data_IF_012966871023
#
_entry.id   IF_012966871023
#
_cell.length_a   1.000
_cell.length_b   1.000
_cell.length_c   1.000
_cell.angle_alpha   90.00
_cell.angle_beta   90.00
_cell.angle_gamma   90.00
#
_symmetry.space_group_name_H-M   'P 1'
#
loop_
_entity.id
_entity.type
_entity.pdbx_description
1 polymer ?
#
# COMPACT_ATOMS: atom_id res chain seq x y z
N UNK A 1 -6.78 9.18 -24.47
CA UNK A 1 -6.14 8.79 -23.65
C UNK A 1 -6.95 7.83 -22.74
N UNK A 2 -6.00 6.48 -21.96
CA UNK A 2 -6.50 5.47 -21.24
C UNK A 2 -6.62 5.63 -20.19
N UNK A 3 -8.31 5.36 -19.78
CA UNK A 3 -8.05 6.38 -18.35
C UNK A 3 -7.58 4.85 -17.16
N UNK A 4 -6.68 5.21 -16.08
CA UNK A 4 -5.71 4.37 -15.51
C UNK A 4 -6.59 3.77 -14.88
N UNK A 5 -6.51 2.14 -14.53
CA UNK A 5 -7.10 1.24 -13.47
C UNK A 5 -6.66 0.89 -12.51
N UNK A 6 -6.95 1.48 -11.27
CA UNK A 6 -5.90 1.32 -10.08
C UNK A 6 -6.67 1.09 -8.79
N UNK A 7 -5.76 0.15 -8.40
CA UNK A 7 -6.33 -1.31 -7.11
C UNK A 7 -5.74 -0.34 -6.04
N UNK A 8 -6.45 -0.22 -4.36
CA UNK A 8 -5.64 0.19 -3.74
C UNK A 8 -6.20 -1.18 -2.44
N UNK A 9 -5.08 -1.92 -2.56
CA UNK A 9 -4.20 -3.30 -2.21
C UNK A 9 -5.19 -3.54 -0.49
N UNK A 10 -4.78 -2.03 0.08
CA UNK A 10 -4.78 -2.67 1.91
C UNK A 10 -5.36 -1.56 2.23
N UNK A 11 -6.72 -0.96 1.78
CA UNK A 11 -7.19 0.62 1.56
C UNK A 11 -7.93 0.98 2.25
N UNK A 12 -8.10 -0.24 3.66
CA UNK A 12 -8.65 0.25 5.64
C UNK A 12 -10.09 0.91 4.83
N UNK A 13 -9.92 2.24 5.42
CA UNK A 13 -10.78 2.79 5.37
C UNK A 13 -11.53 4.10 4.21
N UNK A 14 -10.12 3.37 2.47
CA UNK A 14 -10.11 4.23 1.84
C UNK A 14 -9.61 5.56 1.54
N UNK A 15 -9.03 6.10 2.35
CA UNK A 15 -7.66 7.78 2.33
C UNK A 15 -7.34 7.56 1.32
N UNK A 16 -6.87 6.36 1.02
CA UNK A 16 -5.64 6.46 -0.41
C UNK A 16 -6.57 6.61 -2.00
N UNK A 17 -7.20 5.52 -1.72
CA UNK A 17 -8.51 5.36 -2.72
C UNK A 17 -9.25 6.64 -3.37
N UNK A 18 -9.94 7.74 -2.11
CA UNK A 18 -9.96 9.13 -2.43
C UNK A 18 -9.48 9.66 -2.94
N UNK A 19 -7.79 9.92 -2.13
CA UNK A 19 -6.75 10.21 -2.99
C UNK A 19 -6.83 10.12 -4.69
N UNK A 20 -6.60 9.15 -5.08
CA UNK A 20 -6.49 9.02 -6.24
C UNK A 20 -7.73 8.96 -6.96
N UNK A 21 -8.88 9.04 -6.48
CA UNK A 21 -9.76 9.34 -7.23
C UNK A 21 -10.18 10.89 -7.70
N UNK A 22 -9.42 11.66 -6.25
CA UNK A 22 -9.17 13.14 -6.72
C UNK A 22 -8.63 13.58 -7.56
N UNK A 23 -7.32 12.79 -7.86
CA UNK A 23 -6.26 12.73 -8.53
C UNK A 23 -6.65 12.45 -10.09
N UNK A 24 -7.89 12.09 -10.47
CA UNK A 24 -8.25 12.01 -11.71
C UNK A 24 -7.92 10.65 -12.00
N UNK A 25 -7.75 9.85 -11.48
CA UNK A 25 -8.19 8.20 -11.79
C UNK A 25 -9.11 7.77 -12.31
N UNK A 26 -8.98 7.00 -13.47
CA UNK A 26 -10.18 6.54 -13.99
C UNK A 26 -11.30 5.40 -13.45
N UNK A 27 -10.91 4.41 -12.62
CA UNK A 27 -11.40 3.24 -12.15
C UNK A 27 -10.52 2.79 -10.91
N UNK A 28 -10.93 3.16 -9.44
CA UNK A 28 -10.48 2.91 -8.68
C UNK A 28 -11.46 1.41 -8.05
N UNK A 29 -10.53 0.68 -7.51
CA UNK A 29 -10.98 -0.48 -7.38
C UNK A 29 -10.49 -0.88 -5.81
N UNK A 30 -11.06 -0.87 -4.55
CA UNK A 30 -10.62 -1.16 -2.78
C UNK A 30 -10.50 -2.51 -2.87
N UNK A 31 -9.83 -3.36 -1.80
CA UNK A 31 -9.61 -4.19 -1.34
C UNK A 31 -8.66 -4.30 -0.03
N UNK A 32 -9.41 -5.23 1.04
CA UNK A 32 -8.88 -5.02 2.58
C UNK A 32 -9.31 -6.54 2.82
N UNK A 33 -7.84 -7.26 2.97
CA UNK A 33 -8.01 -8.44 4.05
C UNK A 33 -9.41 -8.69 5.00
N UNK A 34 -9.16 -7.65 6.04
CA UNK A 34 -10.53 -7.04 6.37
C UNK A 34 -11.29 -6.32 6.14
N UNK A 35 -12.98 -6.72 5.63
CA UNK A 35 -13.87 -6.41 4.74
C UNK A 35 -14.67 -4.90 5.58
N UNK A 36 -14.60 -4.85 7.17
CA UNK A 36 -14.83 -4.54 8.16
C UNK A 36 -14.59 -3.20 8.11
N UNK A 37 -13.12 -2.76 7.83
CA UNK A 37 -12.37 -1.60 7.58
C UNK A 37 -12.41 -0.96 6.53
N UNK A 38 -13.20 -1.61 5.31
CA UNK A 38 -13.75 -1.02 4.03
C UNK A 38 -15.62 -0.24 4.05
N UNK A 39 -15.82 -0.58 5.29
CA UNK A 39 -17.48 -0.05 5.68
C UNK A 39 -17.75 1.22 5.18
N UNK A 40 -16.56 2.41 5.66
CA UNK A 40 -17.09 3.64 5.67
C UNK A 40 -16.81 4.02 4.04
N UNK A 41 -16.23 3.18 3.37
CA UNK A 41 -15.77 3.76 2.50
C UNK A 41 -16.83 4.11 0.89
N UNK A 42 -17.83 3.58 1.03
CA UNK A 42 -18.83 4.00 -0.20
C UNK A 42 -19.71 5.50 0.54
N UNK A 43 -20.01 5.59 1.45
CA UNK A 43 -20.72 7.20 2.19
C UNK A 43 -19.31 8.43 2.24
N UNK A 44 -17.97 7.67 2.58
CA UNK A 44 -16.71 8.91 2.24
C UNK A 44 -16.93 9.27 0.25
N UNK A 45 -16.76 8.07 -0.78
CA UNK A 45 -17.06 8.11 -2.00
C UNK A 45 -18.34 8.67 -2.32
N UNK A 46 -19.16 8.58 -2.06
CA UNK A 46 -20.15 9.57 -2.58
C UNK A 46 -20.05 10.74 -1.62
N UNK A 47 -19.48 11.41 -0.80
CA UNK A 47 -19.89 12.76 -0.02
C UNK A 47 -18.78 13.23 -1.25
N UNK A 48 -17.29 12.72 -1.50
CA UNK A 48 -16.85 13.49 -2.59
C UNK A 48 -17.31 13.27 -4.04
N UNK A 49 -18.17 12.82 -3.99
CA UNK A 49 -18.86 12.80 -5.87
C UNK A 49 -17.93 11.88 -6.62
N UNK A 50 -17.25 10.76 -6.15
CA UNK A 50 -16.60 9.52 -6.85
C UNK A 50 -16.52 8.46 -6.11
N UNK A 51 -16.76 7.46 -7.43
CA UNK A 51 -17.09 5.84 -7.74
C UNK A 51 -15.72 5.33 -7.13
N UNK A 52 -15.74 4.45 -6.07
CA UNK A 52 -14.96 3.32 -5.54
C UNK A 52 -15.73 2.31 -5.98
N UNK A 53 -15.12 1.32 -6.68
CA UNK A 53 -15.41 -0.45 -6.71
C UNK A 53 -15.15 -0.93 -4.98
N UNK A 54 -15.66 -1.92 -4.46
CA UNK A 54 -14.80 -2.75 -3.18
C UNK A 54 -15.10 -4.22 -3.74
N UNK A 55 -14.37 -4.42 -3.75
CA UNK A 55 -13.86 -6.19 -4.23
C UNK A 55 -13.50 -7.06 -3.16
N UNK A 56 -13.57 -8.36 -2.38
CA UNK A 56 -12.76 -9.35 -1.54
C UNK A 56 -11.93 -9.92 -2.60
N UNK A 57 -11.90 -10.19 -3.97
CA UNK A 57 -11.25 -10.53 -4.85
C UNK A 57 -11.02 -9.54 -6.00
N UNK A 58 -9.68 -9.14 -6.00
CA UNK A 58 -9.92 -7.81 -7.37
C UNK A 58 -8.99 -9.10 -8.22
N UNK A 59 -9.73 -9.00 -9.45
CA UNK A 59 -9.00 -9.52 -10.64
C UNK A 59 -8.66 -8.27 -11.56
N UNK A 60 -7.17 -8.38 -11.76
CA UNK A 60 -6.51 -7.89 -12.58
C UNK A 60 -6.46 -7.91 -14.24
N UNK A 61 -6.08 -7.62 -14.71
CA UNK A 61 -4.69 -6.45 -15.06
C UNK A 61 -4.93 -4.96 -14.30
N UNK A 62 -3.93 -4.81 -13.52
CA UNK A 62 -4.15 -3.27 -13.28
C UNK A 62 -3.25 -2.24 -13.80
N UNK A 63 -3.29 -0.96 -13.94
CA UNK A 63 -2.67 0.07 -14.42
C UNK A 63 -1.54 0.49 -13.35
N UNK A 64 -1.95 -0.01 -11.78
CA UNK A 64 -1.37 0.64 -11.31
C UNK A 64 -1.75 0.07 -9.56
N UNK A 65 -1.73 -0.23 -8.91
CA UNK A 65 -1.95 -1.05 -7.36
C UNK A 65 -0.76 -0.16 -6.64
N UNK A 66 -2.01 0.22 -5.41
CA UNK A 66 -0.95 0.51 -4.28
C UNK A 66 -1.35 -0.52 -2.95
N UNK A 67 -0.03 -1.00 -2.31
CA UNK A 67 0.07 -1.88 -1.05
C UNK A 67 0.22 -1.47 -0.17
N UNK A 68 -0.63 -0.56 0.73
CA UNK A 68 0.19 0.56 1.63
C UNK A 68 -0.47 -1.12 2.73
N UNK A 69 0.91 -1.33 3.15
CA UNK A 69 0.91 -3.01 3.66
C UNK A 69 0.85 -2.54 5.74
N UNK A 70 0.60 -3.69 6.21
CA UNK A 70 0.30 -3.71 7.51
C UNK A 70 2.18 -3.62 8.34
N UNK A 71 1.81 -2.76 9.14
CA UNK A 71 3.50 -2.41 9.19
C UNK A 71 3.52 -2.44 11.34
N UNK A 72 4.79 -2.15 11.54
CA UNK A 72 5.11 -1.87 13.00
C UNK A 72 4.20 -0.16 13.57
N UNK A 73 4.25 0.79 12.39
CA UNK A 73 3.28 2.14 12.75
C UNK A 73 4.81 3.07 13.26
N UNK A 74 5.95 2.53 13.07
CA UNK A 74 6.71 2.83 14.16
C UNK A 74 6.67 4.45 13.59
N UNK A 75 6.78 5.07 12.59
CA UNK A 75 6.75 6.35 11.55
C UNK A 75 5.46 7.12 12.32
N UNK A 76 4.42 6.58 13.00
CA UNK A 76 3.21 6.86 13.37
C UNK A 76 3.52 6.99 15.27
N UNK A 77 4.37 6.59 15.94
CA UNK A 77 4.67 6.32 17.01
C UNK A 77 4.42 7.97 17.98
N UNK A 78 4.79 8.97 17.59
CA UNK A 78 3.95 10.12 17.97
C UNK A 78 2.02 10.24 18.72
N UNK A 79 1.62 10.14 17.65
CA UNK A 79 -0.23 9.71 17.76
C UNK A 79 -0.15 8.89 18.52
N UNK A 80 0.18 7.68 18.37
CA UNK A 80 0.05 6.23 19.35
C UNK A 80 0.94 5.64 20.04
N UNK A 81 1.22 6.47 20.81
CA UNK A 81 3.13 6.20 21.62
C UNK A 81 3.15 4.80 21.78
N UNK A 82 2.14 4.26 22.70
CA UNK A 82 1.88 3.09 23.28
C UNK A 82 2.15 1.54 22.08
N UNK A 83 2.37 1.68 21.05
CA UNK A 83 2.81 0.95 20.09
C UNK A 83 3.88 0.52 20.18
N UNK A 84 5.12 1.83 20.51
CA UNK A 84 6.43 1.17 20.54
C UNK A 84 6.53 -0.24 21.99
N UNK A 85 5.27 0.13 22.55
CA UNK A 85 5.75 -0.76 23.61
C UNK A 85 5.44 -1.89 23.08
N UNK A 86 4.33 -2.62 22.41
CA UNK A 86 3.56 -3.52 21.82
C UNK A 86 4.46 -4.02 20.60
N UNK A 87 5.22 -3.56 20.21
CA UNK A 87 6.07 -4.36 18.95
C UNK A 87 7.33 -5.24 19.75
N UNK A 88 7.23 -5.96 19.20
CA UNK A 88 8.22 -7.39 20.06
C UNK A 88 9.15 -7.78 18.56
N UNK A 89 10.35 -8.21 18.67
CA UNK A 89 10.95 -9.17 17.43
C UNK A 89 10.22 -10.41 16.88
N UNK A 90 9.56 -10.79 17.67
CA UNK A 90 8.43 -11.63 17.17
C UNK A 90 7.01 -11.13 15.91
N UNK A 91 6.59 -10.33 16.40
CA UNK A 91 5.28 -9.37 15.78
C UNK A 91 6.07 -8.27 14.85
N UNK A 92 6.94 -8.09 14.89
CA UNK A 92 7.62 -7.42 13.57
C UNK A 92 8.06 -8.77 12.14
N UNK A 93 8.59 -9.59 12.88
CA UNK A 93 8.88 -10.98 11.65
C UNK A 93 7.68 -11.50 11.32
N UNK A 94 6.69 -11.47 11.71
CA UNK A 94 5.33 -11.86 11.51
C UNK A 94 4.48 -10.60 10.69
N UNK A 95 5.30 -9.45 10.65
CA UNK A 95 4.81 -8.30 9.93
C UNK A 95 5.41 -8.63 8.58
N UNK A 96 6.72 -9.03 8.73
CA UNK A 96 7.72 -8.62 7.66
C UNK A 96 7.09 -10.34 7.04
N UNK A 97 6.82 -11.39 7.35
CA UNK A 97 6.09 -12.43 6.71
C UNK A 97 4.95 -11.76 5.70
N UNK A 98 3.87 -11.12 6.51
CA UNK A 98 2.52 -10.54 5.94
C UNK A 98 2.70 -9.57 4.55
N UNK A 99 4.31 -9.11 4.95
CA UNK A 99 4.04 -7.83 3.93
C UNK A 99 4.68 -8.82 2.23
N UNK A 100 5.75 -9.29 2.91
CA UNK A 100 6.46 -10.89 1.71
C UNK A 100 4.84 -11.34 1.24
N UNK A 101 4.15 -12.09 1.74
CA UNK A 101 2.94 -12.64 1.39
C UNK A 101 1.94 -11.28 0.12
N UNK A 102 1.56 -9.88 0.72
CA UNK A 102 1.15 -9.24 0.00
C UNK A 102 2.07 -8.63 -1.40
N UNK A 103 3.12 -8.60 -1.26
CA UNK A 103 3.81 -8.30 -2.41
C UNK A 103 3.61 -9.06 -3.54
N UNK A 104 3.76 -10.08 -2.83
CA UNK A 104 3.99 -11.12 -4.07
C UNK A 104 2.35 -11.13 -5.10
N UNK A 105 1.07 -11.20 -3.82
CA UNK A 105 -0.28 -10.76 -4.59
C UNK A 105 -0.50 -9.88 -5.25
N UNK A 106 0.02 -8.51 -4.52
CA UNK A 106 0.04 -7.12 -5.11
C UNK A 106 0.49 -7.25 -6.48
N UNK A 107 1.92 -7.92 -6.33
CA UNK A 107 2.63 -8.02 -7.87
C UNK A 107 1.99 -8.71 -9.04
N UNK A 108 1.04 -9.96 -9.13
CA UNK A 108 0.10 -10.69 -9.55
C UNK A 108 -0.67 -9.89 -10.36
N UNK A 109 -1.22 -9.08 -10.05
CA UNK A 109 -2.13 -7.96 -10.36
C UNK A 109 -1.88 -6.65 -11.27
N UNK A 110 -0.58 -6.59 -11.35
CA UNK A 110 -0.37 -5.52 -12.19
C UNK A 110 0.15 -5.75 -13.26
N UNK A 111 -0.60 -5.48 -14.66
CA UNK A 111 -0.36 -5.11 -15.92
C UNK A 111 1.11 -5.01 -16.39
N UNK A 112 1.39 -5.79 -17.58
CA UNK A 112 2.77 -5.65 -18.01
C UNK A 112 2.84 -3.52 -18.38
N UNK A 113 4.20 -3.57 -18.34
CA UNK A 113 3.85 -2.00 -18.52
C UNK A 113 3.46 -1.05 -16.90
N UNK A 114 2.82 -1.88 -16.24
CA UNK A 114 2.07 -0.96 -14.94
C UNK A 114 2.92 -0.67 -13.60
N UNK A 115 2.63 -0.54 -12.74
CA UNK A 115 3.50 -0.28 -11.40
C UNK A 115 2.79 -0.54 -9.96
N UNK A 116 3.39 -0.74 -9.17
CA UNK A 116 3.12 -1.30 -7.76
C UNK A 116 4.31 -0.26 -7.12
N UNK A 117 2.83 0.30 -6.29
CA UNK A 117 3.69 1.11 -5.04
C UNK A 117 3.46 0.15 -3.11
N UNK A 118 4.74 0.31 -3.20
CA UNK A 118 4.73 -0.57 -1.98
C UNK A 118 4.91 0.53 -0.76
N UNK A 119 4.14 0.70 0.32
CA UNK A 119 3.94 1.98 1.24
C UNK A 119 3.84 1.29 2.53
N UNK A 120 4.45 1.65 3.88
CA UNK A 120 4.06 1.53 5.24
C UNK A 120 4.54 2.88 5.58
N UNK A 121 4.29 3.02 7.50
CA UNK A 121 4.23 4.08 8.19
C UNK A 121 5.18 3.44 9.22
N UNK A 122 5.99 3.01 8.39
CA UNK A 122 7.69 2.43 9.32
C UNK A 122 9.13 3.82 9.16
N UNK A 123 9.73 3.17 10.12
CA UNK A 123 10.69 3.81 9.82
C UNK A 123 12.30 2.61 9.65
N UNK A 124 11.37 1.52 9.77
CA UNK A 124 12.50 0.38 10.54
C UNK A 124 13.03 -0.44 8.86
N UNK A 125 13.96 -0.30 8.62
CA UNK A 125 14.46 -1.20 7.21
C UNK A 125 14.13 -2.78 6.85
N UNK A 126 13.95 -3.49 7.63
CA UNK A 126 13.85 -4.55 7.47
C UNK A 126 12.01 -4.74 7.04
N UNK A 127 11.09 -3.61 7.73
CA UNK A 127 9.74 -3.38 6.83
C UNK A 127 9.93 -2.59 5.44
N UNK A 128 10.83 -2.28 5.25
CA UNK A 128 11.26 -1.25 3.93
C UNK A 128 11.98 -1.49 2.98
N UNK A 129 13.39 -1.16 2.56
CA UNK A 129 14.32 -1.29 1.42
C UNK A 129 14.69 -2.67 1.81
N UNK A 130 14.18 -3.55 2.88
CA UNK A 130 14.67 -4.82 2.44
C UNK A 130 13.97 -5.80 2.37
N UNK A 131 12.64 -5.30 2.40
CA UNK A 131 10.99 -6.20 2.02
C UNK A 131 11.51 -5.68 0.09
N UNK A 132 11.42 -4.66 -0.03
CA UNK A 132 11.65 -4.55 -1.47
C UNK A 132 13.10 -5.01 -2.15
N UNK A 133 14.39 -4.80 -1.34
CA UNK A 133 15.26 -5.88 -1.99
C UNK A 133 15.29 -7.09 -2.20
N UNK A 134 14.17 -8.07 -1.37
CA UNK A 134 13.90 -9.58 -1.11
C UNK A 134 13.34 -9.59 -2.51
N UNK A 135 12.06 -8.77 -2.96
CA UNK A 135 11.07 -8.85 -4.06
C UNK A 135 11.59 -8.80 -5.03
N UNK A 136 12.51 -8.19 -4.87
CA UNK A 136 13.34 -7.68 -6.37
C UNK A 136 14.06 -8.61 -6.79
N UNK A 137 15.05 -9.81 -5.54
CA UNK A 137 15.69 -10.61 -6.27
C UNK A 137 14.85 -12.08 -6.42
N UNK A 138 13.86 -12.02 -6.25
CA UNK A 138 12.44 -13.30 -6.07
C UNK A 138 11.81 -13.14 -7.59
N UNK A 139 11.36 -11.72 -7.97
CA UNK A 139 10.76 -11.35 -8.98
C UNK A 139 11.47 -10.84 -10.70
N UNK A 140 11.84 -12.07 -11.43
CA UNK A 140 12.02 -11.11 -12.92
C UNK A 140 11.30 -10.70 -13.32
N UNK A 141 11.71 -9.63 -13.93
CA UNK A 141 11.07 -8.46 -14.64
C UNK A 141 10.25 -7.51 -13.68
N UNK A 142 10.69 -7.15 -12.99
CA UNK A 142 10.46 -6.02 -11.84
C UNK A 142 11.55 -5.03 -11.73
N UNK A 143 11.93 -3.92 -11.41
CA UNK A 143 12.85 -3.09 -11.09
C UNK A 143 12.15 -2.17 -10.05
N UNK A 144 13.04 -1.27 -8.97
CA UNK A 144 12.73 0.02 -8.47
C UNK A 144 12.60 1.17 -9.38
N UNK A 145 11.96 2.00 -9.58
CA UNK A 145 11.81 3.30 -10.30
C UNK A 145 12.09 3.97 -8.56
N UNK A 146 12.33 4.44 -8.10
CA UNK A 146 12.46 5.23 -7.08
C UNK A 146 11.66 4.93 -5.52
N UNK A 147 12.51 4.96 -4.59
CA UNK A 147 12.04 4.75 -3.36
C UNK A 147 12.24 5.75 -2.63
N UNK A 148 11.45 6.19 -1.54
CA UNK A 148 11.33 7.45 -0.32
C UNK A 148 10.78 6.85 0.78
N UNK A 149 12.12 7.62 2.03
CA UNK A 149 11.89 7.13 2.92
C UNK A 149 11.24 8.86 3.71
N UNK A 150 10.47 9.11 4.96
CA UNK A 150 10.03 10.19 5.36
C UNK A 150 9.90 10.24 6.55
N UNK A 151 10.31 11.17 7.34
CA UNK A 151 10.55 11.30 8.76
C UNK A 151 9.50 12.14 9.52
N UNK A 152 9.44 11.72 10.87
CA UNK A 152 8.53 13.12 11.52
C UNK A 152 9.40 14.46 11.43
N UNK A 153 10.58 14.62 11.35
CA UNK A 153 11.42 16.05 10.97
C UNK A 153 11.33 16.42 9.47
N UNK A 154 10.05 15.69 8.79
CA UNK A 154 9.98 16.20 7.42
C UNK A 154 8.50 16.56 7.72
N UNK A 155 7.85 17.17 8.87
CA UNK A 155 6.18 17.86 8.72
C UNK A 155 5.10 16.54 9.07
N UNK A 156 5.07 15.64 9.23
CA UNK A 156 4.37 14.40 9.32
C UNK A 156 4.62 13.36 10.15
N UNK A 157 3.86 12.45 9.83
CA UNK A 157 4.05 10.79 10.44
C UNK A 157 5.54 10.19 9.84
N UNK A 158 6.45 9.42 10.16
CA UNK A 158 7.45 8.25 9.32
C UNK A 158 6.50 7.48 8.47
N UNK A 159 7.30 7.88 6.95
CA UNK A 159 6.43 7.09 6.07
C UNK A 159 7.52 6.60 4.88
N UNK A 160 7.19 5.11 4.07
CA UNK A 160 8.13 4.41 3.77
C UNK A 160 7.36 4.14 1.84
N UNK A 161 7.75 4.96 1.21
CA UNK A 161 7.35 4.36 -0.50
C UNK A 161 8.56 3.57 -1.37
N UNK A 162 8.13 2.65 -2.15
CA UNK A 162 8.51 2.30 -3.13
C UNK A 162 7.91 2.18 -4.47
N UNK A 163 8.25 2.87 -5.63
CA UNK A 163 7.43 2.78 -6.76
C UNK A 163 8.25 1.66 -7.67
N UNK A 164 8.03 0.66 -7.66
CA UNK A 164 7.87 -0.64 -8.57
C UNK A 164 7.19 -0.58 -10.31
N UNK A 165 8.25 -1.10 -11.40
CA UNK A 165 7.54 -1.58 -12.46
C UNK A 165 7.81 -2.60 -12.94
N UNK A 166 6.94 -3.17 -13.27
CA UNK A 166 6.68 -4.38 -14.33
C UNK A 166 7.33 -4.07 -15.69
N UNK A 167 8.23 -4.47 -16.08
CA UNK A 167 8.30 -4.89 -17.61
C UNK A 167 7.73 -5.53 -18.06
#
# INVERSE_FOLDING_TARGET
VRTKRVLDFCAGGGGKSLHLAAGGAGEIVAHDADPDRMKDIPARAERSGHRIEITRHPVGPFDCVLADVPCSGSGAWRRQPEAKWRLTPERLSELNSIQDDILARASSLVGSGGILAYITCSLIRCENEAQVECFLAGHDGWSEIVSRQFTPLDGGDGFFVAILSRN
#
